data_IF_824879560508
#
_entry.id   IF_824879560508
#
_cell.length_a   1.000
_cell.length_b   1.000
_cell.length_c   1.000
_cell.angle_alpha   90.00
_cell.angle_beta   90.00
_cell.angle_gamma   90.00
#
_symmetry.space_group_name_H-M   'P 1'
#
loop_
_entity.id
_entity.type
_entity.pdbx_description
1 polymer ?
#
# COMPACT_ATOMS: atom_id res chain seq x y z
N UNK A 1 -5.81 -32.17 48.81
CA UNK A 1 -5.34 -32.78 47.50
C UNK A 1 -5.29 -30.92 46.22
N UNK A 2 -3.96 -30.67 46.09
CA UNK A 2 -3.63 -29.32 45.70
C UNK A 2 -3.36 -29.66 43.80
N UNK A 3 -4.15 -29.56 42.63
CA UNK A 3 -3.99 -30.36 41.59
C UNK A 3 -3.03 -29.05 41.21
N UNK A 4 -2.01 -29.28 40.66
CA UNK A 4 -1.18 -28.30 39.97
C UNK A 4 -1.23 -28.23 38.67
N UNK A 5 -1.42 -27.56 37.93
CA UNK A 5 -1.26 -27.31 36.29
C UNK A 5 -0.16 -26.99 35.81
N UNK A 6 0.47 -27.84 35.16
CA UNK A 6 1.46 -27.16 34.49
C UNK A 6 1.59 -26.93 33.48
N UNK A 7 1.76 -25.48 33.23
CA UNK A 7 1.29 -24.87 31.80
C UNK A 7 2.79 -25.28 30.74
N UNK A 8 2.99 -25.71 29.71
CA UNK A 8 3.95 -25.99 29.09
C UNK A 8 3.92 -24.58 27.93
N UNK A 9 4.51 -23.91 28.08
CA UNK A 9 4.76 -22.64 26.96
C UNK A 9 5.55 -23.35 26.08
N UNK A 10 5.39 -23.40 24.91
CA UNK A 10 5.92 -23.68 23.98
C UNK A 10 6.43 -22.72 23.49
N UNK A 11 7.89 -22.05 23.48
CA UNK A 11 8.24 -20.92 22.80
C UNK A 11 8.83 -21.47 21.41
N UNK A 12 8.33 -21.38 20.43
CA UNK A 12 8.48 -21.04 19.36
C UNK A 12 9.24 -19.77 19.05
N UNK A 13 10.48 -20.31 18.88
CA UNK A 13 11.59 -19.29 18.72
C UNK A 13 11.44 -18.61 16.91
N UNK A 14 11.22 -17.32 16.93
CA UNK A 14 11.35 -16.40 15.95
C UNK A 14 12.54 -15.71 16.55
N UNK A 15 13.41 -16.10 16.06
CA UNK A 15 15.12 -15.54 16.36
C UNK A 15 14.81 -14.11 16.32
N UNK A 16 15.01 -13.42 16.97
CA UNK A 16 14.67 -11.68 17.11
C UNK A 16 15.97 -11.07 16.46
N UNK A 17 16.04 -10.66 15.65
CA UNK A 17 17.25 -10.36 14.80
C UNK A 17 18.27 -9.32 15.82
N UNK A 18 19.03 -9.25 16.57
CA UNK A 18 19.47 -8.10 17.57
C UNK A 18 19.23 -6.95 17.13
N UNK A 19 18.89 -5.69 17.92
CA UNK A 19 18.84 -4.42 17.31
C UNK A 19 19.35 -3.73 16.74
N UNK A 20 21.34 -3.97 16.72
CA UNK A 20 22.11 -3.60 16.13
C UNK A 20 22.42 -4.45 14.51
N UNK A 21 21.74 -5.51 14.64
CA UNK A 21 22.13 -6.16 13.16
C UNK A 21 21.08 -5.66 12.05
N UNK A 22 19.92 -5.03 13.06
CA UNK A 22 19.05 -4.69 11.96
C UNK A 22 19.22 -2.97 11.38
N UNK A 23 19.92 -2.22 12.49
CA UNK A 23 20.83 -1.11 12.17
C UNK A 23 21.25 -0.76 11.33
N UNK A 24 22.44 -1.78 11.24
CA UNK A 24 23.62 -2.36 10.14
C UNK A 24 23.27 -2.48 9.11
N UNK A 25 21.60 -3.46 8.45
CA UNK A 25 21.40 -3.63 7.22
C UNK A 25 20.34 -2.40 6.83
N UNK A 26 20.12 -1.52 7.72
CA UNK A 26 19.00 -0.49 6.99
C UNK A 26 20.37 1.09 6.83
N UNK A 27 21.10 0.74 7.55
CA UNK A 27 22.10 1.89 7.19
C UNK A 27 23.15 1.51 5.83
N UNK A 28 23.19 0.29 5.48
CA UNK A 28 23.78 -0.67 4.26
C UNK A 28 22.81 -0.22 3.15
N UNK A 29 21.01 -0.30 3.18
CA UNK A 29 20.43 -0.11 2.23
C UNK A 29 20.34 1.39 2.00
N UNK A 30 20.85 2.70 2.92
CA UNK A 30 20.46 3.88 2.24
C UNK A 30 21.87 4.02 1.71
N UNK A 31 22.88 3.61 1.98
CA UNK A 31 24.25 4.06 1.53
C UNK A 31 24.29 3.54 0.57
N UNK A 32 23.66 1.54 0.08
CA UNK A 32 23.54 1.46 -1.54
C UNK A 32 22.75 2.29 -2.51
N UNK A 33 21.82 3.18 -1.62
CA UNK A 33 20.77 3.26 -2.92
C UNK A 33 20.84 5.39 -3.04
N UNK A 34 22.00 5.75 -2.04
CA UNK A 34 22.62 7.39 -2.49
C UNK A 34 23.17 7.41 -4.06
N UNK A 35 22.78 8.57 -4.52
CA UNK A 35 23.57 8.80 -5.62
C UNK A 35 25.59 8.45 -5.53
N UNK A 36 25.65 8.10 -6.78
CA UNK A 36 27.49 7.93 -6.77
C UNK A 36 28.24 8.81 -7.46
N UNK A 37 27.39 10.49 -7.75
CA UNK A 37 27.62 11.45 -8.50
C UNK A 37 27.38 12.57 -7.26
N UNK A 38 28.76 13.31 -6.79
CA UNK A 38 28.15 14.44 -6.05
C UNK A 38 27.57 15.19 -6.81
N UNK A 39 26.75 16.49 -6.12
CA UNK A 39 25.72 17.21 -6.96
C UNK A 39 26.07 18.39 -5.69
N UNK A 40 26.13 19.70 -6.32
CA UNK A 40 26.91 20.98 -5.15
C UNK A 40 25.72 21.53 -5.21
N UNK A 41 25.49 21.88 -3.87
CA UNK A 41 24.38 22.69 -3.46
C UNK A 41 24.05 24.03 -4.47
N UNK A 42 22.85 23.67 -4.52
CA UNK A 42 22.31 25.04 -5.44
C UNK A 42 21.45 26.84 -4.59
N UNK A 43 21.97 26.05 -3.54
CA UNK A 43 21.40 27.42 -2.64
C UNK A 43 22.17 28.29 -2.20
N UNK A 44 23.61 27.88 -3.00
CA UNK A 44 24.80 29.45 -2.84
C UNK A 44 25.45 29.37 -1.34
N UNK A 45 25.11 28.37 -0.71
CA UNK A 45 26.18 27.57 0.76
C UNK A 45 27.51 27.90 0.14
N UNK A 46 28.27 28.83 1.05
CA UNK A 46 29.83 28.79 0.44
C UNK A 46 30.44 28.42 2.15
N UNK A 47 31.82 27.43 2.02
CA UNK A 47 32.38 27.00 3.20
C UNK A 47 33.09 27.86 4.38
N UNK A 48 33.24 29.58 3.49
CA UNK A 48 33.66 30.28 4.35
C UNK A 48 35.22 29.82 4.93
N UNK A 49 35.60 28.82 5.14
CA UNK A 49 36.57 28.29 6.24
C UNK A 49 37.08 27.33 5.74
N UNK A 50 38.29 27.03 5.83
CA UNK A 50 39.45 26.12 4.78
C UNK A 50 38.79 24.69 5.67
N UNK A 51 38.79 24.21 7.05
CA UNK A 51 38.18 23.23 6.88
C UNK A 51 37.14 23.15 6.64
N UNK A 52 36.31 23.45 6.81
CA UNK A 52 34.98 23.27 6.01
C UNK A 52 34.96 23.30 4.35
N UNK A 53 35.81 23.88 4.05
CA UNK A 53 36.27 23.84 2.38
C UNK A 53 36.72 21.92 2.47
N UNK A 54 37.70 21.80 3.35
CA UNK A 54 38.46 20.16 2.94
C UNK A 54 37.34 19.61 3.52
N UNK A 55 36.38 19.44 4.21
CA UNK A 55 35.40 18.45 4.77
C UNK A 55 34.06 18.67 3.38
N UNK A 56 33.97 19.72 3.15
CA UNK A 56 33.33 19.33 1.53
C UNK A 56 33.77 18.98 0.44
N UNK A 57 35.10 18.77 0.56
CA UNK A 57 36.08 18.23 -0.62
C UNK A 57 36.23 16.41 -0.43
N UNK A 58 36.40 16.56 0.89
CA UNK A 58 36.08 14.98 1.31
C UNK A 58 34.85 14.12 1.15
N UNK A 59 33.54 14.88 1.50
CA UNK A 59 32.52 14.42 0.80
C UNK A 59 31.92 14.36 -0.36
N UNK A 60 32.79 15.00 -1.04
CA UNK A 60 33.14 14.69 -2.32
C UNK A 60 33.87 13.19 -2.77
N UNK A 61 34.87 13.47 -2.62
CA UNK A 61 35.61 11.96 -3.02
C UNK A 61 34.73 11.08 -2.35
N UNK A 62 34.43 11.38 -1.45
CA UNK A 62 33.54 9.87 -0.71
C UNK A 62 32.62 9.74 -1.39
N UNK A 63 31.66 10.01 -1.98
CA UNK A 63 30.44 9.90 -2.79
C UNK A 63 31.39 9.31 -4.27
N UNK A 64 32.00 9.98 -4.90
CA UNK A 64 32.71 9.75 -6.25
C UNK A 64 33.18 8.84 -6.09
N UNK A 65 34.16 8.10 -5.29
CA UNK A 65 34.72 7.07 -5.15
C UNK A 65 34.30 5.54 -5.05
N UNK A 66 34.87 4.97 -6.09
CA UNK A 66 33.82 3.63 -6.01
C UNK A 66 34.43 2.14 -5.27
N UNK A 67 35.36 2.83 -4.36
CA UNK A 67 36.03 1.87 -3.63
C UNK A 67 35.63 1.46 -2.43
N UNK A 68 34.94 0.80 -1.52
CA UNK A 68 34.02 0.89 -0.68
C UNK A 68 35.31 1.78 0.90
N UNK A 69 36.38 1.19 1.07
CA UNK A 69 37.62 1.22 1.79
C UNK A 69 38.03 2.88 1.85
N UNK A 70 38.23 3.25 0.36
CA UNK A 70 38.78 4.69 -0.01
C UNK A 70 37.45 5.95 0.64
N UNK A 71 36.32 5.20 0.07
CA UNK A 71 34.78 6.03 0.12
C UNK A 71 34.76 6.11 1.88
N UNK A 72 35.01 4.86 2.53
CA UNK A 72 34.65 5.29 4.17
C UNK A 72 35.41 6.05 4.73
N UNK A 73 36.75 6.07 4.08
CA UNK A 73 38.51 7.08 4.27
C UNK A 73 38.45 8.60 4.34
N UNK A 74 37.71 8.63 3.67
CA UNK A 74 37.65 10.32 2.42
C UNK A 74 36.14 10.66 3.63
N UNK A 75 34.90 9.40 3.87
CA UNK A 75 33.51 10.11 4.57
C UNK A 75 34.62 10.50 6.09
N UNK A 76 34.98 9.98 6.61
CA UNK A 76 35.33 10.01 8.08
C UNK A 76 36.31 10.57 8.35
N UNK A 77 37.45 11.26 6.85
CA UNK A 77 38.22 12.41 7.35
C UNK A 77 37.28 13.19 7.31
N UNK A 78 36.29 13.54 6.18
CA UNK A 78 35.14 14.61 6.21
C UNK A 78 34.03 15.03 7.03
N UNK A 79 33.89 13.64 8.33
CA UNK A 79 33.45 14.37 9.62
C UNK A 79 34.27 14.94 10.77
N UNK A 80 35.39 14.26 10.41
CA UNK A 80 36.18 14.51 11.38
C UNK A 80 36.84 15.94 11.40
N UNK A 81 37.17 16.68 10.13
CA UNK A 81 37.30 17.95 10.24
C UNK A 81 36.06 18.63 10.01
N UNK A 82 34.97 18.15 9.93
CA UNK A 82 34.08 19.46 10.06
C UNK A 82 33.53 19.53 11.24
N UNK A 83 33.44 18.19 12.36
CA UNK A 83 33.69 18.76 13.62
C UNK A 83 34.07 19.05 14.39
N UNK A 84 35.99 19.57 14.11
CA UNK A 84 36.65 19.71 14.46
C UNK A 84 36.67 21.57 13.98
N UNK A 85 36.25 21.74 12.62
CA UNK A 85 35.69 23.17 12.52
C UNK A 85 34.16 23.66 13.51
N UNK A 86 33.49 23.00 13.59
CA UNK A 86 32.41 23.29 14.36
C UNK A 86 32.86 23.60 16.06
N UNK A 87 33.33 22.66 16.68
CA UNK A 87 33.73 22.28 17.74
C UNK A 87 34.78 23.15 18.52
N UNK A 88 36.20 23.35 17.57
CA UNK A 88 37.61 23.62 17.72
C UNK A 88 37.73 24.89 17.17
N UNK A 89 37.33 25.35 16.15
CA UNK A 89 37.46 26.86 15.10
C UNK A 89 36.66 27.90 15.27
N UNK A 90 35.32 27.82 15.63
CA UNK A 90 34.25 28.88 16.49
C UNK A 90 33.16 28.55 14.85
N UNK A 91 33.02 27.39 14.02
CA UNK A 91 32.08 27.16 13.17
C UNK A 91 30.98 27.17 13.17
N UNK A 92 30.14 26.58 14.65
CA UNK A 92 29.11 26.50 15.30
C UNK A 92 28.05 27.11 14.69
N UNK A 93 28.21 28.43 13.91
CA UNK A 93 27.32 29.43 13.08
C UNK A 93 27.52 29.41 11.59
N UNK A 94 28.38 28.54 11.69
CA UNK A 94 28.21 28.51 9.97
C UNK A 94 27.68 27.66 9.50
N UNK A 95 26.63 27.71 8.69
CA UNK A 95 25.44 27.01 7.86
C UNK A 95 25.92 25.96 6.79
N UNK A 96 27.36 26.29 6.71
CA UNK A 96 28.22 25.13 5.34
C UNK A 96 28.37 23.95 5.98
N UNK A 97 28.82 24.32 7.42
CA UNK A 97 29.78 23.24 8.46
C UNK A 97 28.63 22.24 8.75
N UNK A 98 27.57 22.63 9.06
CA UNK A 98 26.54 21.54 9.26
C UNK A 98 25.66 20.88 8.27
N UNK A 99 25.65 22.01 7.05
CA UNK A 99 25.09 21.77 5.89
C UNK A 99 26.14 20.27 5.19
N UNK A 100 27.44 20.23 5.21
CA UNK A 100 28.26 19.72 4.69
C UNK A 100 28.37 18.00 5.69
N UNK A 101 28.33 18.42 7.08
CA UNK A 101 28.55 17.61 8.28
C UNK A 101 26.91 16.41 7.90
N UNK A 102 26.03 17.24 7.87
CA UNK A 102 24.36 16.67 7.65
C UNK A 102 24.88 15.46 6.65
N UNK A 103 25.02 15.82 5.19
CA UNK A 103 25.26 15.34 3.75
C UNK A 103 26.62 14.06 4.38
N UNK A 104 27.55 14.51 5.02
CA UNK A 104 28.35 13.17 5.17
C UNK A 104 27.73 12.15 6.16
N UNK A 105 27.08 12.17 7.31
CA UNK A 105 26.34 11.67 7.77
C UNK A 105 25.54 10.71 7.05
N UNK A 106 24.65 11.41 6.11
CA UNK A 106 23.31 10.49 5.36
C UNK A 106 24.81 9.36 4.54
N UNK A 107 25.51 10.08 4.22
CA UNK A 107 25.94 9.04 3.08
C UNK A 107 26.98 8.00 4.39
N UNK A 108 27.39 7.82 5.41
CA UNK A 108 27.76 7.10 6.68
C UNK A 108 26.65 6.18 6.83
N UNK A 109 25.19 6.53 6.49
CA UNK A 109 24.11 6.20 6.82
C UNK A 109 23.46 6.35 8.61
N UNK A 110 24.08 7.12 8.94
CA UNK A 110 23.75 8.12 10.18
C UNK A 110 22.79 8.84 10.43
N UNK A 111 21.19 8.43 10.31
CA UNK A 111 20.22 8.98 9.61
C UNK A 111 20.00 10.42 10.60
N UNK A 112 20.14 10.04 11.90
CA UNK A 112 20.01 11.08 13.37
C UNK A 112 21.04 11.83 13.19
N UNK A 113 22.03 11.64 13.09
CA UNK A 113 23.42 12.74 12.74
C UNK A 113 23.23 13.54 11.70
N UNK A 114 22.82 12.95 10.67
CA UNK A 114 22.29 13.84 9.57
C UNK A 114 20.98 15.01 9.30
N UNK A 115 19.55 13.95 10.62
CA UNK A 115 18.94 15.02 10.84
C UNK A 115 18.92 15.93 11.77
N UNK A 116 19.82 16.13 12.47
CA UNK A 116 20.09 17.03 13.69
C UNK A 116 21.35 18.18 12.51
N UNK A 117 21.99 17.33 12.03
CA UNK A 117 22.76 18.54 11.49
C UNK A 117 22.64 19.54 10.28
N UNK A 118 21.57 19.10 9.43
CA UNK A 118 20.79 19.45 8.42
C UNK A 118 19.34 20.46 9.16
N UNK A 119 18.59 20.05 10.22
CA UNK A 119 17.68 20.80 11.21
C UNK A 119 18.54 22.07 11.53
N UNK A 120 20.18 21.84 11.80
CA UNK A 120 20.98 23.43 12.04
C UNK A 120 21.34 23.89 10.99
N UNK A 121 21.58 23.47 9.73
CA UNK A 121 21.88 24.18 8.72
C UNK A 121 21.00 25.12 8.40
N UNK A 122 19.80 24.32 7.97
CA UNK A 122 18.38 25.05 8.00
C UNK A 122 17.92 26.36 8.81
N UNK A 123 17.84 26.01 9.96
CA UNK A 123 17.90 26.94 11.11
C UNK A 123 18.78 28.33 10.91
N UNK A 124 19.80 28.44 10.33
CA UNK A 124 21.28 28.94 9.84
C UNK A 124 21.26 29.25 9.09
N UNK A 125 20.31 29.13 7.89
CA UNK A 125 20.50 29.20 6.31
C UNK A 125 18.95 28.89 5.96
N UNK A 126 17.73 29.88 6.20
CA UNK A 126 16.46 29.29 5.71
C UNK A 126 16.68 29.25 4.40
N UNK A 127 17.51 30.14 3.59
CA UNK A 127 17.39 30.12 1.99
C UNK A 127 17.92 28.51 1.39
N UNK A 128 18.55 27.83 2.24
CA UNK A 128 18.75 26.35 1.65
C UNK A 128 17.65 25.50 2.06
N UNK A 129 16.40 25.98 2.90
CA UNK A 129 15.77 24.85 3.31
C UNK A 129 15.28 23.92 2.08
N UNK A 130 15.02 24.29 0.35
CA UNK A 130 14.68 23.61 -0.57
C UNK A 130 15.67 22.54 -0.57
N UNK A 131 17.08 22.51 -0.56
CA UNK A 131 18.04 22.28 -1.10
C UNK A 131 18.10 21.29 0.32
N UNK A 132 17.91 21.31 1.37
CA UNK A 132 18.33 20.23 2.61
C UNK A 132 16.89 19.09 2.49
N UNK A 133 15.77 19.72 1.86
CA UNK A 133 14.57 18.85 1.76
C UNK A 133 14.81 17.89 0.40
N UNK A 134 15.60 18.42 -0.30
CA UNK A 134 16.29 17.12 -1.45
C UNK A 134 17.07 16.21 -0.84
N UNK A 135 18.15 16.93 -0.30
CA UNK A 135 18.65 15.68 0.45
C UNK A 135 18.55 14.75 0.93
N UNK A 136 17.19 14.96 2.25
CA UNK A 136 16.69 14.36 3.09
C UNK A 136 15.43 13.18 2.21
N UNK A 137 14.79 13.65 1.10
CA UNK A 137 14.43 13.18 0.86
C UNK A 137 15.00 12.30 0.14
N UNK A 138 15.96 12.16 -0.45
CA UNK A 138 17.06 11.42 -1.15
C UNK A 138 17.73 9.84 -0.04
N UNK A 139 17.75 10.23 0.78
CA UNK A 139 17.98 9.45 2.44
C UNK A 139 16.66 8.63 2.77
N UNK A 140 14.65 9.32 2.15
CA UNK A 140 13.93 8.99 2.88
C UNK A 140 13.56 7.59 1.96
N UNK A 141 14.05 7.84 0.45
CA UNK A 141 13.30 7.22 -0.68
C UNK A 141 13.53 5.37 -0.48
N UNK A 142 14.63 5.00 -0.29
CA UNK A 142 15.23 3.58 -0.15
C UNK A 142 14.95 2.95 1.57
N UNK A 143 14.23 3.61 2.31
CA UNK A 143 13.70 3.73 3.21
C UNK A 143 12.18 3.10 3.00
N UNK A 144 11.58 4.49 2.59
CA UNK A 144 9.68 3.66 2.36
C UNK A 144 10.31 2.39 1.46
N UNK A 145 10.87 2.83 0.28
CA UNK A 145 10.85 1.06 -0.92
C UNK A 145 11.22 -0.11 0.19
N UNK A 146 12.06 -0.26 0.76
CA UNK A 146 12.24 -1.08 1.82
C UNK A 146 11.75 -1.33 2.38
N UNK A 147 10.75 -0.67 3.30
CA UNK A 147 9.76 -0.84 4.28
C UNK A 147 8.58 -1.49 3.46
N UNK A 148 8.16 -0.90 2.32
CA UNK A 148 6.75 -1.43 0.97
C UNK A 148 7.42 -3.15 1.10
N UNK A 149 8.61 -3.10 0.05
CA UNK A 149 9.31 -4.85 0.01
C UNK A 149 9.15 -5.36 1.55
N UNK A 150 9.23 -4.93 3.21
CA UNK A 150 9.18 -5.58 3.77
C UNK A 150 7.63 -6.46 4.66
N UNK A 151 6.86 -5.30 3.83
CA UNK A 151 5.42 -5.50 3.95
C UNK A 151 4.94 -6.84 3.25
N UNK A 152 5.11 -6.58 1.68
CA UNK A 152 4.83 -7.33 0.93
C UNK A 152 5.67 -9.17 1.26
N UNK A 153 6.79 -9.26 2.20
CA UNK A 153 7.20 -10.48 2.89
C UNK A 153 6.69 -10.63 4.45
N UNK A 154 5.59 -9.79 4.27
CA UNK A 154 4.86 -10.00 6.31
C UNK A 154 5.75 -10.39 7.33
N UNK A 155 6.84 -9.44 6.65
CA UNK A 155 7.66 -9.19 7.62
C UNK A 155 7.54 -7.57 8.75
N UNK A 156 6.87 -7.25 9.36
CA UNK A 156 6.01 -5.88 9.47
C UNK A 156 7.20 -5.47 10.87
N UNK A 157 7.52 -5.66 11.67
CA UNK A 157 9.12 -5.31 12.07
C UNK A 157 9.94 -4.96 11.69
N UNK A 158 10.28 -5.13 10.64
CA UNK A 158 11.38 -4.57 9.77
C UNK A 158 10.48 -3.37 9.17
N UNK A 159 9.74 -3.73 8.45
CA UNK A 159 8.88 -2.40 7.56
C UNK A 159 8.91 -1.40 8.72
N UNK A 160 8.18 -1.10 10.03
CA UNK A 160 8.24 -0.57 11.17
C UNK A 160 9.54 0.06 11.22
N UNK A 161 10.31 -0.55 11.49
CA UNK A 161 11.74 0.15 11.58
C UNK A 161 12.07 0.95 10.45
N UNK A 162 11.96 0.84 9.42
CA UNK A 162 12.15 1.23 8.19
C UNK A 162 11.76 2.74 8.09
N UNK A 163 10.21 2.73 8.34
CA UNK A 163 9.28 3.41 8.26
C UNK A 163 9.31 4.58 9.15
N UNK A 164 10.11 4.07 10.64
CA UNK A 164 10.30 5.09 11.80
C UNK A 164 11.22 6.01 11.18
N UNK A 165 12.70 5.20 10.60
CA UNK A 165 13.94 6.01 10.31
C UNK A 165 13.34 6.98 9.34
N UNK A 166 12.95 6.18 7.96
CA UNK A 166 12.01 7.29 7.03
C UNK A 166 11.42 8.89 7.54
N UNK A 167 10.41 8.57 8.55
CA UNK A 167 9.80 9.54 9.47
C UNK A 167 10.99 10.49 10.42
N UNK A 168 12.14 9.86 10.91
CA UNK A 168 13.57 10.75 11.22
C UNK A 168 13.91 11.62 10.27
N UNK A 169 14.13 11.08 8.89
CA UNK A 169 15.14 12.06 8.31
C UNK A 169 14.43 12.83 7.25
N UNK A 170 13.13 12.68 6.81
CA UNK A 170 12.17 12.96 5.93
C UNK A 170 10.87 13.48 6.36
N UNK A 171 9.93 14.17 7.01
CA UNK A 171 8.57 14.86 7.67
C UNK A 171 7.46 15.27 6.66
N UNK A 172 7.96 15.22 5.29
CA UNK A 172 7.31 16.24 4.75
C UNK A 172 6.58 15.07 3.35
N UNK A 173 6.75 14.13 3.69
CA UNK A 173 5.73 13.13 3.34
C UNK A 173 4.61 12.42 3.94
N UNK A 174 3.73 11.76 3.68
CA UNK A 174 3.14 11.34 4.70
C UNK A 174 2.87 10.07 4.52
N UNK A 175 3.44 9.06 3.20
CA UNK A 175 3.51 7.72 3.07
C UNK A 175 4.23 6.92 3.83
N UNK A 176 4.94 7.32 4.90
CA UNK A 176 5.82 6.40 5.62
C UNK A 176 5.01 6.21 7.04
N UNK A 177 4.33 7.05 7.23
CA UNK A 177 3.19 7.10 8.42
C UNK A 177 2.40 6.54 7.86
N UNK A 178 1.54 6.79 6.73
CA UNK A 178 0.48 5.83 6.23
C UNK A 178 0.68 4.46 6.17
N UNK A 179 1.83 4.15 5.49
CA UNK A 179 1.92 2.55 5.07
C UNK A 179 2.38 2.06 6.90
N UNK A 180 2.83 2.52 8.13
CA UNK A 180 2.85 2.12 9.38
C UNK A 180 1.39 1.96 9.81
N UNK A 181 0.65 3.28 9.78
CA UNK A 181 -0.84 2.97 10.10
C UNK A 181 -1.38 1.57 9.65
N UNK A 182 -1.34 1.17 8.50
CA UNK A 182 -2.11 -0.04 7.90
C UNK A 182 -0.94 -1.54 8.63
N UNK A 183 0.00 -1.14 9.22
CA UNK A 183 0.29 -2.03 9.76
C UNK A 183 0.08 -2.25 11.06
N UNK A 184 0.03 -1.45 12.01
CA UNK A 184 -0.69 -1.21 13.35
C UNK A 184 -2.20 -1.76 13.01
N UNK A 185 -3.29 -0.96 12.18
CA UNK A 185 -4.38 -1.72 12.06
C UNK A 185 -4.86 -3.01 11.91
N UNK A 186 -3.64 -3.49 10.85
CA UNK A 186 -4.11 -5.14 10.46
C UNK A 186 -3.63 -5.78 11.93
N UNK A 187 -2.35 -5.62 12.74
CA UNK A 187 -2.07 -6.11 13.98
C UNK A 187 -2.79 -5.42 15.27
N UNK A 188 -3.73 -5.07 15.17
CA UNK A 188 -5.19 -4.36 16.22
C UNK A 188 -4.44 -3.55 17.29
N UNK A 189 -3.41 -3.12 16.41
CA UNK A 189 -2.90 -1.70 17.10
C UNK A 189 -3.68 -0.58 17.03
N UNK A 190 -4.99 -0.41 17.46
CA UNK A 190 -6.36 0.60 17.10
C UNK A 190 -5.37 1.89 17.56
N UNK A 191 -4.77 2.34 18.98
CA UNK A 191 -4.58 3.56 18.67
C UNK A 191 -3.13 4.45 18.44
N UNK A 192 -2.16 3.39 17.81
CA UNK A 192 -1.03 3.42 16.68
C UNK A 192 -1.49 4.00 15.71
N UNK A 193 -2.54 2.81 15.09
CA UNK A 193 -3.00 2.98 13.59
C UNK A 193 -3.45 4.58 13.54
N UNK A 194 -4.49 4.65 14.25
CA UNK A 194 -4.60 6.30 14.39
C UNK A 194 -3.87 7.17 14.70
N UNK A 195 -3.05 7.04 15.41
CA UNK A 195 -1.81 8.27 15.45
C UNK A 195 -1.13 8.30 14.54
N UNK A 196 -0.65 7.23 13.98
CA UNK A 196 0.15 7.20 12.85
C UNK A 196 -0.59 8.00 11.53
N UNK A 197 -2.18 7.50 11.31
CA UNK A 197 -3.41 7.99 10.23
C UNK A 197 -3.66 9.89 10.47
N UNK A 198 -3.40 10.32 11.79
CA UNK A 198 -3.30 11.80 12.12
C UNK A 198 -2.23 12.61 11.75
N UNK A 199 -1.15 11.69 11.62
CA UNK A 199 0.35 12.54 11.15
C UNK A 199 0.23 12.10 10.07
N UNK A 200 -0.23 11.69 9.00
CA UNK A 200 0.13 11.29 7.40
C UNK A 200 -1.16 12.22 7.26
N UNK A 201 -2.34 12.35 7.50
CA UNK A 201 -3.59 13.14 7.11
C UNK A 201 -2.71 14.65 7.28
N UNK A 202 -2.43 15.05 8.66
CA UNK A 202 -2.13 16.48 8.79
C UNK A 202 -0.36 16.84 7.41
N UNK A 203 0.33 16.08 7.19
CA UNK A 203 1.38 16.11 6.16
C UNK A 203 0.84 16.04 5.24
N UNK A 204 0.19 15.52 4.92
CA UNK A 204 -0.76 15.19 3.72
C UNK A 204 -1.62 16.99 3.23
N UNK A 205 -2.06 17.10 4.07
CA UNK A 205 -3.24 18.33 3.94
C UNK A 205 -1.98 19.65 3.84
N UNK A 206 -0.98 19.73 4.93
CA UNK A 206 0.03 20.86 4.54
C UNK A 206 0.83 20.62 3.52
N UNK A 207 1.06 19.63 3.06
CA UNK A 207 2.28 19.77 1.64
C UNK A 207 1.48 19.34 0.61
N UNK A 208 0.21 19.85 0.72
CA UNK A 208 -0.52 19.16 -0.63
C UNK A 208 -0.95 17.98 -1.53
N UNK A 209 -0.19 17.01 -0.07
CA UNK A 209 -0.06 15.30 -0.83
C UNK A 209 -1.94 15.04 -1.10
N UNK A 210 -2.21 14.95 -1.78
CA UNK A 210 -3.44 15.08 -2.27
C UNK A 210 -4.21 13.53 -1.83
N UNK A 211 -3.41 12.76 -2.64
CA UNK A 211 -3.86 10.71 -2.44
C UNK A 211 -3.06 10.27 -0.82
N UNK A 212 -2.40 10.59 -0.81
CA UNK A 212 -1.81 9.61 0.60
C UNK A 212 -3.13 10.91 1.95
N UNK A 213 -3.02 11.93 1.78
CA UNK A 213 -4.19 13.00 2.93
C UNK A 213 -5.30 12.00 2.47
N UNK A 214 -5.93 11.59 1.55
CA UNK A 214 -7.26 11.22 1.51
C UNK A 214 -7.35 10.12 1.95
N UNK A 215 -6.52 9.23 1.37
CA UNK A 215 -6.23 7.70 1.86
C UNK A 215 -6.28 7.59 3.50
N UNK A 216 -5.02 8.31 4.15
CA UNK A 216 -5.09 8.52 5.64
C UNK A 216 -6.38 9.11 6.53
N UNK A 217 -6.95 9.54 6.04
CA UNK A 217 -8.28 10.40 6.62
C UNK A 217 -9.30 9.50 6.76
N UNK A 218 -9.74 8.71 5.16
CA UNK A 218 -10.38 8.06 5.39
C UNK A 218 -10.21 7.02 6.19
N UNK A 219 -9.26 6.23 6.11
CA UNK A 219 -8.64 5.28 7.33
C UNK A 219 -8.96 5.32 8.68
N UNK A 220 -8.41 6.69 8.85
CA UNK A 220 -8.82 7.45 10.30
C UNK A 220 -10.32 7.27 10.76
N UNK A 221 -10.83 7.74 9.62
CA UNK A 221 -12.52 7.68 10.20
C UNK A 221 -13.17 6.37 10.72
N UNK A 222 -12.40 5.27 9.67
CA UNK A 222 -12.71 4.56 9.56
C UNK A 222 -12.48 3.61 10.96
N UNK A 223 -11.03 3.93 11.34
CA UNK A 223 -10.47 3.61 12.75
C UNK A 223 -11.00 3.56 13.71
N UNK A 224 -11.35 5.20 13.50
CA UNK A 224 -12.57 6.07 15.09
C UNK A 224 -13.49 5.25 15.21
N UNK A 225 -14.29 4.79 13.84
CA UNK A 225 -15.46 4.08 14.33
C UNK A 225 -15.19 2.84 14.71
N UNK A 226 -14.22 1.96 14.64
CA UNK A 226 -14.04 0.62 15.04
C UNK A 226 -14.16 0.71 16.13
N UNK A 227 -13.01 1.57 16.82
CA UNK A 227 -12.81 2.56 18.59
C UNK A 227 -14.02 2.56 19.31
N UNK A 228 -15.13 2.78 18.22
CA UNK A 228 -16.40 3.37 19.42
C UNK A 228 -16.30 5.19 19.28
N UNK A 229 -14.87 5.65 18.88
CA UNK A 229 -14.88 6.83 19.11
C UNK A 229 -15.79 7.88 17.75
N UNK A 230 -17.06 7.63 17.59
CA UNK A 230 -17.93 7.95 16.39
C UNK A 230 -17.87 9.64 16.79
N UNK A 231 -18.11 10.49 17.50
CA UNK A 231 -17.20 11.77 17.58
C UNK A 231 -16.46 12.53 16.43
N UNK A 232 -15.18 11.69 17.32
CA UNK A 232 -13.91 12.16 16.00
C UNK A 232 -13.96 11.29 14.86
N UNK A 233 -14.67 10.38 14.58
CA UNK A 233 -15.22 9.61 13.33
C UNK A 233 -15.75 10.96 12.29
N UNK A 234 -16.94 11.11 12.89
CA UNK A 234 -17.92 12.61 12.65
C UNK A 234 -16.67 13.54 12.25
N UNK A 235 -16.17 14.19 12.57
CA UNK A 235 -14.94 15.20 12.70
C UNK A 235 -14.17 15.11 11.00
N UNK A 236 -13.65 13.99 11.30
CA UNK A 236 -12.57 13.50 10.24
C UNK A 236 -13.31 13.46 8.97
N UNK A 237 -14.89 12.37 9.40
CA UNK A 237 -15.00 12.16 7.75
C UNK A 237 -15.57 13.53 7.26
N UNK A 238 -16.77 14.25 8.01
CA UNK A 238 -17.12 15.46 7.53
C UNK A 238 -15.93 16.23 6.96
N UNK A 239 -14.42 16.17 7.38
CA UNK A 239 -13.57 17.46 6.68
C UNK A 239 -13.16 16.50 5.46
N UNK A 240 -12.97 15.20 5.12
CA UNK A 240 -12.90 14.20 4.28
C UNK A 240 -13.86 14.69 3.09
N UNK A 241 -15.05 15.14 3.46
CA UNK A 241 -15.82 15.61 2.01
C UNK A 241 -16.07 16.72 2.04
N UNK A 242 -15.08 17.66 2.66
CA UNK A 242 -14.93 19.09 1.75
C UNK A 242 -13.65 18.85 0.92
N UNK A 243 -12.99 17.82 0.51
CA UNK A 243 -12.33 17.31 -0.24
C UNK A 243 -12.63 16.71 -1.32
N UNK A 244 -13.45 15.78 -0.60
CA UNK A 244 -14.21 14.15 -1.82
C UNK A 244 -15.65 14.55 -1.85
N UNK A 245 -16.34 15.45 -2.21
CA UNK A 245 -17.63 15.60 -1.66
C UNK A 245 -18.68 14.45 -2.25
N UNK A 246 -17.92 13.93 -2.97
CA UNK A 246 -19.16 12.66 -3.73
C UNK A 246 -18.14 11.39 -3.60
N UNK A 247 -18.05 11.41 -2.81
CA UNK A 247 -17.61 10.01 -1.99
C UNK A 247 -18.57 8.94 -1.11
N UNK A 248 -19.40 8.73 -1.91
CA UNK A 248 -20.81 7.92 -1.33
C UNK A 248 -20.33 6.41 0.05
N UNK A 249 -19.01 6.20 -0.20
CA UNK A 249 -18.56 5.32 0.96
C UNK A 249 -18.32 6.06 2.25
N UNK A 250 -17.72 7.30 2.14
CA UNK A 250 -17.72 8.11 3.31
C UNK A 250 -18.92 8.96 3.15
N UNK A 251 -19.54 9.47 2.81
CA UNK A 251 -21.31 9.63 3.17
C UNK A 251 -22.23 8.69 4.04
N UNK A 252 -21.88 6.95 4.32
CA UNK A 252 -22.42 6.50 4.59
C UNK A 252 -22.02 6.24 5.73
N UNK A 253 -20.39 6.22 6.02
CA UNK A 253 -19.92 5.91 7.00
C UNK A 253 -19.71 7.25 8.03
N UNK A 254 -19.96 8.26 7.01
CA UNK A 254 -20.85 9.14 8.42
C UNK A 254 -21.71 9.45 8.66
N UNK A 255 -23.18 9.21 8.22
CA UNK A 255 -24.25 8.48 8.54
C UNK A 255 -24.30 7.64 9.26
N UNK A 256 -23.20 6.39 9.95
CA UNK A 256 -23.54 5.52 10.61
C UNK A 256 -23.00 6.24 11.84
N UNK A 257 -21.51 7.07 11.90
CA UNK A 257 -21.32 8.14 12.72
C UNK A 257 -22.26 9.14 13.61
N UNK A 258 -23.02 9.52 12.28
CA UNK A 258 -24.02 10.57 12.88
C UNK A 258 -25.30 9.89 13.73
N UNK A 259 -25.63 8.37 12.89
CA UNK A 259 -26.50 7.66 14.26
C UNK A 259 -26.17 7.27 15.45
N UNK A 260 -24.74 7.04 15.57
CA UNK A 260 -24.33 6.53 17.05
C UNK A 260 -24.12 7.69 17.64
N UNK A 261 -24.20 9.10 17.33
CA UNK A 261 -24.24 10.42 18.43
C UNK A 261 -24.99 10.93 18.83
N UNK A 262 -26.62 10.16 17.76
CA UNK A 262 -27.74 11.06 17.95
C UNK A 262 -28.23 12.03 16.73
N UNK A 263 -27.30 12.32 15.87
CA UNK A 263 -27.85 13.35 14.85
C UNK A 263 -28.29 12.61 13.85
N UNK A 264 -29.51 12.06 13.79
CA UNK A 264 -30.18 11.39 13.60
C UNK A 264 -30.80 12.18 12.02
N UNK A 265 -30.86 13.51 12.05
CA UNK A 265 -31.53 14.13 10.81
C UNK A 265 -30.31 14.76 10.03
N UNK A 266 -29.18 14.86 10.04
CA UNK A 266 -27.63 14.49 9.27
C UNK A 266 -27.54 12.99 8.46
N UNK A 267 -27.54 12.03 9.50
CA UNK A 267 -27.66 10.76 8.96
C UNK A 267 -28.63 10.68 8.04
N UNK A 268 -29.85 11.24 8.22
CA UNK A 268 -31.08 10.77 7.19
C UNK A 268 -30.68 11.61 5.48
N UNK A 269 -30.42 12.50 5.72
CA UNK A 269 -30.29 13.66 4.93
C UNK A 269 -29.04 13.03 4.13
N UNK A 270 -27.68 12.58 4.52
CA UNK A 270 -26.74 11.84 3.76
C UNK A 270 -27.17 10.58 3.32
N UNK A 271 -27.84 9.86 3.96
CA UNK A 271 -28.47 8.61 3.71
C UNK A 271 -29.27 8.58 2.23
N UNK A 272 -30.15 9.67 2.02
CA UNK A 272 -31.19 10.20 1.16
C UNK A 272 -30.01 10.37 0.07
N UNK A 273 -28.88 11.06 -0.15
CA UNK A 273 -28.34 11.83 -0.77
C UNK A 273 -27.43 10.64 -1.64
N UNK A 274 -27.39 9.71 -0.88
CA UNK A 274 -26.43 8.53 -1.20
C UNK A 274 -27.12 7.46 -1.95
N UNK A 275 -28.78 7.41 -2.05
CA UNK A 275 -29.43 6.58 -2.43
C UNK A 275 -29.75 5.53 -1.30
N UNK A 276 -29.51 5.66 0.05
CA UNK A 276 -29.88 5.00 1.08
C UNK A 276 -31.21 5.49 1.51
N UNK A 277 -32.83 4.44 0.96
CA UNK A 277 -33.75 4.72 2.17
C UNK A 277 -33.63 4.56 3.50
N UNK A 278 -34.00 5.87 4.41
CA UNK A 278 -34.21 5.99 5.54
C UNK A 278 -34.92 4.52 6.12
N UNK A 279 -34.07 4.22 7.04
CA UNK A 279 -34.37 3.20 7.78
C UNK A 279 -35.59 3.14 8.50
N UNK A 280 -36.74 2.88 8.45
CA UNK A 280 -37.73 3.11 9.33
C UNK A 280 -37.13 1.98 10.08
N UNK A 281 -37.52 2.52 11.79
CA UNK A 281 -36.57 1.96 12.95
C UNK A 281 -36.67 0.16 13.29
N UNK A 282 -35.43 -0.05 13.54
CA UNK A 282 -35.39 -1.83 13.42
C UNK A 282 -36.19 -2.60 12.52
N UNK A 283 -35.67 -2.69 11.16
CA UNK A 283 -35.74 -3.32 10.14
C UNK A 283 -34.94 -3.81 9.61
N UNK A 284 -34.64 -5.37 8.91
CA UNK A 284 -33.31 -5.71 8.15
C UNK A 284 -33.37 -5.21 7.46
N UNK A 285 -31.61 -4.77 7.26
CA UNK A 285 -30.71 -4.34 6.28
C UNK A 285 -31.42 -4.40 4.93
N UNK A 286 -30.89 -3.11 4.62
CA UNK A 286 -30.94 -3.08 2.58
C UNK A 286 -30.38 -4.31 2.24
N UNK A 287 -30.23 -5.52 1.06
CA UNK A 287 -29.67 -6.42 0.72
C UNK A 287 -28.29 -5.97 0.24
N UNK A 288 -28.29 -4.77 -0.07
CA UNK A 288 -26.72 -4.25 -0.56
C UNK A 288 -25.88 -3.86 0.71
N UNK A 289 -26.47 -3.49 2.02
CA UNK A 289 -25.66 -3.48 3.25
C UNK A 289 -25.81 -4.53 4.11
N UNK A 290 -26.41 -5.69 4.00
CA UNK A 290 -26.55 -7.10 4.10
C UNK A 290 -25.68 -7.54 4.08
N UNK A 291 -25.17 -7.44 2.29
CA UNK A 291 -23.77 -7.97 1.96
C UNK A 291 -22.84 -7.52 2.25
N UNK A 292 -22.45 -5.72 2.48
CA UNK A 292 -21.06 -5.20 2.75
C UNK A 292 -21.15 -5.27 3.97
N UNK A 293 -22.09 -5.98 4.79
CA UNK A 293 -21.80 -6.52 6.42
C UNK A 293 -21.73 -8.20 6.62
N UNK A 294 -21.75 -8.50 5.51
CA UNK A 294 -21.34 -10.29 5.49
C UNK A 294 -19.99 -10.37 4.74
N UNK A 295 -19.82 -9.48 3.66
CA UNK A 295 -18.86 -9.34 3.25
C UNK A 295 -17.82 -8.52 4.31
N UNK A 296 -17.50 -7.87 5.17
CA UNK A 296 -16.56 -7.39 6.26
C UNK A 296 -17.05 -8.73 7.27
N UNK A 297 -17.62 -9.25 7.60
CA UNK A 297 -17.45 -10.61 8.54
C UNK A 297 -16.68 -11.38 7.89
N UNK A 298 -16.82 -11.90 6.69
CA UNK A 298 -15.85 -12.96 5.97
C UNK A 298 -14.69 -12.28 6.08
N UNK A 299 -13.99 -11.39 5.79
CA UNK A 299 -12.76 -10.57 5.94
C UNK A 299 -12.49 -10.88 6.90
N UNK A 300 -13.13 -10.41 8.19
CA UNK A 300 -12.80 -10.76 9.80
C UNK A 300 -12.22 -11.77 9.90
N UNK A 301 -13.25 -13.15 9.78
CA UNK A 301 -12.60 -14.24 9.52
C UNK A 301 -11.42 -14.57 8.99
N UNK A 302 -10.97 -14.49 7.84
CA UNK A 302 -10.07 -14.47 7.52
C UNK A 302 -8.74 -14.09 7.89
N UNK A 303 -8.86 -12.53 8.36
CA UNK A 303 -7.87 -12.09 8.68
C UNK A 303 -7.29 -12.36 10.29
N UNK A 304 -8.44 -13.16 10.93
CA UNK A 304 -8.26 -13.75 12.55
C UNK A 304 -7.77 -15.58 11.94
N UNK A 305 -7.23 -15.40 10.72
CA UNK A 305 -7.55 -17.44 10.62
C UNK A 305 -8.27 -17.82 10.34
N UNK A 306 -9.34 -17.99 10.84
CA UNK A 306 -10.17 -18.44 11.04
C UNK A 306 -11.21 -19.06 9.46
N UNK A 307 -10.53 -19.58 8.60
CA UNK A 307 -10.26 -19.94 7.16
C UNK A 307 -11.54 -20.48 7.09
N UNK A 308 -12.16 -21.73 8.10
CA UNK A 308 -13.66 -22.42 7.96
C UNK A 308 -14.69 -21.46 7.42
N UNK A 309 -14.53 -20.14 8.83
CA UNK A 309 -15.66 -19.38 9.42
C UNK A 309 -15.84 -18.41 8.12
N UNK A 310 -14.49 -18.14 7.49
CA UNK A 310 -14.27 -17.04 6.26
C UNK A 310 -14.94 -17.70 5.14
N UNK A 311 -14.48 -19.26 5.26
CA UNK A 311 -15.30 -19.83 3.46
C UNK A 311 -16.65 -20.16 4.00
N UNK A 312 -16.92 -20.54 5.00
CA UNK A 312 -18.96 -20.37 5.27
C UNK A 312 -19.14 -19.06 5.14
N UNK A 313 -19.03 -18.09 5.39
CA UNK A 313 -18.87 -16.70 5.10
C UNK A 313 -19.17 -16.26 3.69
N UNK A 314 -17.82 -16.27 3.15
CA UNK A 314 -17.88 -16.18 1.76
C UNK A 314 -18.94 -17.07 0.82
N UNK A 315 -19.37 -18.37 0.90
CA UNK A 315 -19.97 -19.16 0.68
C UNK A 315 -21.16 -18.68 0.38
N UNK A 316 -21.75 -17.89 1.49
CA UNK A 316 -22.89 -17.57 1.48
C UNK A 316 -23.52 -16.25 1.03
N UNK A 317 -22.35 -15.33 0.89
CA UNK A 317 -22.43 -14.59 -0.04
C UNK A 317 -22.33 -15.15 -1.69
N UNK A 318 -21.43 -15.73 -2.14
CA UNK A 318 -21.56 -15.88 -3.19
C UNK A 318 -22.76 -17.01 -3.96
N UNK A 319 -23.24 -17.46 -3.05
CA UNK A 319 -24.84 -18.60 -3.22
C UNK A 319 -25.75 -16.78 -3.35
N UNK A 320 -25.76 -16.36 -3.55
CA UNK A 320 -26.43 -14.74 -3.23
C UNK A 320 -26.31 -14.07 -4.42
N UNK A 321 -25.31 -13.46 -4.51
CA UNK A 321 -24.56 -12.90 -5.48
C UNK A 321 -22.89 -13.91 -6.16
N UNK A 322 -23.46 -15.03 -6.99
CA UNK A 322 -22.67 -15.41 -8.42
C UNK A 322 -21.31 -14.96 -8.42
N UNK A 323 -21.82 -13.84 -9.23
CA UNK A 323 -20.45 -12.84 -9.66
C UNK A 323 -19.83 -11.94 -8.45
N UNK A 324 -19.73 -11.79 -7.33
CA UNK A 324 -19.65 -11.26 -6.66
C UNK A 324 -17.79 -11.83 -6.63
N UNK A 325 -16.92 -11.11 -7.69
CA UNK A 325 -15.75 -11.26 -7.58
C UNK A 325 -14.61 -11.13 -6.69
N UNK A 326 -15.47 -10.12 -5.62
CA UNK A 326 -14.46 -9.86 -4.15
C UNK A 326 -14.71 -11.27 -3.01
N UNK A 327 -15.78 -11.74 -3.36
CA UNK A 327 -16.44 -12.64 -2.26
C UNK A 327 -15.82 -14.57 -3.03
N UNK A 328 -15.77 -14.23 -4.09
CA UNK A 328 -15.25 -15.75 -4.86
C UNK A 328 -13.50 -15.37 -4.36
N UNK A 329 -12.85 -14.48 -4.40
CA UNK A 329 -11.46 -14.26 -4.28
C UNK A 329 -11.07 -14.80 -2.57
N UNK A 330 -11.97 -14.05 -2.13
CA UNK A 330 -11.77 -14.34 -0.42
C UNK A 330 -12.37 -15.53 -0.16
N UNK A 331 -13.15 -16.09 -0.84
CA UNK A 331 -13.24 -17.65 -0.90
C UNK A 331 -12.17 -18.50 -1.30
N UNK A 332 -11.87 -18.54 -2.58
CA UNK A 332 -10.49 -19.27 -2.61
C UNK A 332 -9.65 -19.04 -2.13
N UNK A 333 -8.89 -17.46 -1.67
CA UNK A 333 -8.01 -17.35 -0.42
C UNK A 333 -7.99 -18.51 0.82
N UNK A 334 -9.53 -18.28 1.54
CA UNK A 334 -9.70 -19.24 2.56
C UNK A 334 -9.47 -20.56 2.31
N UNK A 335 -9.60 -21.27 1.01
CA UNK A 335 -9.92 -22.57 0.49
C UNK A 335 -8.08 -22.84 0.22
N UNK A 336 -7.15 -21.84 0.14
CA UNK A 336 -5.58 -21.77 0.44
C UNK A 336 -5.51 -22.39 2.12
N UNK A 337 -6.07 -21.69 2.83
CA UNK A 337 -5.67 -21.67 3.93
C UNK A 337 -6.19 -22.75 4.42
N UNK A 338 -7.24 -23.20 4.26
CA UNK A 338 -7.73 -24.61 4.42
C UNK A 338 -7.15 -26.23 3.76
N UNK A 339 -6.56 -25.51 2.66
CA UNK A 339 -5.90 -26.39 1.90
C UNK A 339 -6.06 -27.39 1.23
N UNK A 340 -7.74 -26.91 1.04
CA UNK A 340 -9.13 -27.54 0.65
C UNK A 340 -8.92 -27.14 -1.56
N UNK A 341 -7.65 -28.37 -1.61
CA UNK A 341 -7.84 -28.15 -3.22
C UNK A 341 -8.96 -28.12 -4.30
N UNK A 342 -10.04 -29.35 -3.61
CA UNK A 342 -11.32 -29.20 -4.90
C UNK A 342 -11.75 -28.17 -4.63
N UNK A 343 -11.98 -27.59 -3.67
CA UNK A 343 -12.64 -26.39 -3.36
C UNK A 343 -12.04 -25.19 -3.86
N UNK A 344 -10.93 -25.14 -3.84
CA UNK A 344 -9.94 -24.38 -4.21
C UNK A 344 -10.27 -23.60 -5.65
N UNK A 345 -10.23 -24.93 -6.75
CA UNK A 345 -10.49 -25.11 -7.87
C UNK A 345 -11.58 -25.00 -8.35
N UNK A 346 -12.70 -24.94 -7.55
CA UNK A 346 -13.98 -24.72 -8.16
C UNK A 346 -14.14 -22.87 -7.94
N UNK A 347 -13.63 -22.40 -6.79
CA UNK A 347 -14.30 -21.06 -6.50
C UNK A 347 -12.84 -20.41 -7.38
N UNK A 348 -11.53 -20.81 -7.87
CA UNK A 348 -10.57 -19.81 -8.83
C UNK A 348 -11.16 -20.30 -10.32
N UNK A 349 -12.06 -21.13 -10.26
CA UNK A 349 -12.57 -21.29 -11.99
C UNK A 349 -13.67 -20.54 -12.34
N UNK A 350 -14.57 -20.16 -11.22
CA UNK A 350 -15.30 -19.10 -11.45
C UNK A 350 -14.71 -17.73 -11.58
N UNK A 351 -13.74 -17.54 -10.76
CA UNK A 351 -13.21 -16.35 -11.10
C UNK A 351 -12.23 -16.21 -11.76
N UNK A 352 -11.63 -17.32 -12.51
CA UNK A 352 -11.33 -17.16 -14.44
C UNK A 352 -12.30 -17.21 -15.05
N UNK A 353 -13.44 -17.30 -15.32
CA UNK A 353 -14.54 -16.82 -16.07
C UNK A 353 -15.24 -15.85 -15.92
N UNK A 354 -14.56 -15.01 -14.57
CA UNK A 354 -14.92 -13.37 -15.05
C UNK A 354 -13.71 -12.58 -15.54
N UNK A 355 -12.50 -12.93 -15.11
CA UNK A 355 -11.34 -12.51 -15.43
C UNK A 355 -10.16 -13.81 -16.06
N UNK A 356 -10.76 -13.97 -17.05
CA UNK A 356 -9.39 -14.82 -18.16
C UNK A 356 -8.53 -14.67 -18.35
N UNK A 357 -8.00 -13.38 -18.47
CA UNK A 357 -6.77 -12.71 -18.52
C UNK A 357 -6.05 -12.31 -17.41
N UNK A 358 -6.61 -12.34 -16.11
CA UNK A 358 -5.78 -12.37 -14.73
C UNK A 358 -4.94 -13.91 -14.35
N UNK A 359 -3.60 -13.38 -14.89
CA UNK A 359 -2.68 -14.62 -14.79
C UNK A 359 -2.64 -14.99 -13.33
N UNK A 360 -2.65 -14.21 -12.19
CA UNK A 360 -3.01 -14.54 -10.92
C UNK A 360 -3.79 -15.37 -10.45
N UNK A 361 -5.18 -14.95 -11.30
CA UNK A 361 -6.54 -15.82 -10.94
C UNK A 361 -6.21 -17.08 -11.63
N UNK A 362 -5.88 -17.24 -12.30
CA UNK A 362 -5.27 -18.51 -13.76
C UNK A 362 -4.39 -19.66 -13.00
N UNK A 363 -3.62 -18.54 -11.97
CA UNK A 363 -3.10 -19.75 -11.62
C UNK A 363 -2.61 -20.10 -10.51
N UNK A 364 -3.86 -19.40 -9.41
CA UNK A 364 -5.19 -20.14 -8.32
C UNK A 364 -5.37 -21.01 -9.22
N UNK A 365 -6.32 -20.85 -10.09
CA UNK A 365 -6.72 -22.07 -10.08
C UNK A 365 -5.95 -23.35 -10.62
N UNK A 366 -4.54 -23.94 -11.25
CA UNK A 366 -3.35 -24.51 -11.15
C UNK A 366 -3.27 -25.18 -10.19
N UNK A 367 -3.08 -23.80 -9.19
CA UNK A 367 -2.46 -24.21 -7.92
C UNK A 367 -3.69 -25.59 -7.11
N UNK A 368 -5.01 -25.21 -7.43
CA UNK A 368 -6.03 -26.11 -6.54
C UNK A 368 -6.16 -27.15 -7.22
N UNK A 369 -6.48 -26.69 -8.77
CA UNK A 369 -6.40 -28.25 -9.88
C UNK A 369 -4.80 -29.11 -9.30
N UNK A 370 -3.57 -28.81 -8.79
CA UNK A 370 -2.42 -29.73 -8.21
C UNK A 370 -3.54 -30.39 -7.11
N UNK A 371 -3.70 -29.45 -6.02
CA UNK A 371 -3.97 -29.71 -5.01
C UNK A 371 -5.09 -30.69 -4.59
N UNK A 372 -5.90 -30.66 -5.68
CA UNK A 372 -6.79 -31.50 -5.84
C UNK A 372 -6.49 -33.21 -6.59
N UNK A 373 -5.32 -33.27 -6.78
CA UNK A 373 -4.34 -34.06 -7.68
C UNK A 373 -4.76 -34.46 -8.80
N UNK A 374 -5.66 -33.19 -9.49
CA UNK A 374 -5.76 -32.96 -11.22
C UNK A 374 -4.92 -32.67 -11.90
N UNK A 375 -3.45 -33.43 -12.21
CA UNK A 375 -2.65 -32.85 -12.53
C UNK A 375 -2.51 -32.78 -13.79
N UNK A 376 -3.34 -33.46 -14.61
CA UNK A 376 -3.53 -33.20 -16.42
C UNK A 376 -3.90 -31.69 -16.55
N UNK A 377 -5.55 -31.46 -15.45
CA UNK A 377 -5.30 -30.09 -15.69
C UNK A 377 -5.14 -29.19 -15.25
N UNK A 378 -4.51 -29.31 -14.25
CA UNK A 378 -3.24 -28.23 -13.89
C UNK A 378 -1.88 -27.69 -14.76
N UNK A 379 -1.76 -28.81 -15.58
CA UNK A 379 -0.49 -28.60 -16.75
C UNK A 379 -1.25 -27.96 -17.26
N UNK A 380 -2.59 -28.09 -18.36
CA UNK A 380 -3.48 -27.37 -19.02
C UNK A 380 -2.92 -25.96 -18.63
N UNK A 381 -3.57 -25.15 -17.57
CA UNK A 381 -4.10 -24.43 -17.18
C UNK A 381 -2.51 -23.57 -16.92
N UNK A 382 -1.68 -24.53 -16.63
CA UNK A 382 -0.69 -23.69 -16.32
C UNK A 382 0.49 -23.25 -17.60
N UNK A 383 -0.05 -24.13 -18.24
CA UNK A 383 0.52 -23.46 -20.08
C UNK A 383 -0.31 -22.35 -20.32
N UNK A 384 -1.54 -23.05 -20.33
CA UNK A 384 -2.37 -21.51 -20.50
C UNK A 384 -1.70 -20.29 -19.81
N UNK A 385 -1.26 -20.02 -18.60
CA UNK A 385 -1.28 -19.18 -18.10
C UNK A 385 0.22 -18.51 -18.99
N UNK A 386 1.72 -19.48 -19.35
CA UNK A 386 2.87 -19.34 -20.06
C UNK A 386 2.30 -18.48 -21.03
N UNK A 387 0.92 -19.04 -21.85
CA UNK A 387 1.00 -18.41 -22.94
C UNK A 387 0.15 -17.24 -23.25
N UNK A 388 0.14 -16.80 -22.62
CA UNK A 388 -0.59 -15.30 -22.57
C UNK A 388 0.43 -14.23 -22.44
N UNK A 389 0.60 -13.71 -23.64
CA UNK A 389 1.14 -12.54 -23.86
C UNK A 389 0.66 -11.39 -23.14
N UNK A 390 -0.48 -11.00 -22.91
CA UNK A 390 -0.94 -9.71 -21.81
C UNK A 390 -1.54 -10.69 -20.28
N UNK A 391 -1.84 -9.77 -19.34
CA UNK A 391 -2.83 -9.89 -18.32
C UNK A 391 -3.73 -8.72 -17.94
N UNK A 392 -4.72 -8.86 -17.38
CA UNK A 392 -5.22 -7.84 -17.15
C UNK A 392 -6.13 -7.97 -15.82
N UNK A 393 -5.63 -6.81 -15.51
CA UNK A 393 -6.09 -6.37 -13.94
C UNK A 393 -7.39 -5.84 -13.84
N UNK A 394 -8.43 -5.81 -13.04
CA UNK A 394 -9.67 -4.37 -13.11
C UNK A 394 -9.13 -4.64 -11.23
N UNK A 395 -8.77 -2.98 -11.25
CA UNK A 395 -8.46 -2.66 -10.03
C UNK A 395 -9.54 -1.63 -9.33
N UNK A 396 -10.90 -1.35 -9.99
CA UNK A 396 -12.00 -1.00 -9.56
C UNK A 396 -13.46 -1.37 -10.36
N UNK A 397 -14.28 -1.27 -9.76
CA UNK A 397 -15.56 -1.43 -10.08
C UNK A 397 -16.46 -0.75 -9.12
N UNK A 398 -17.41 0.20 -9.69
CA UNK A 398 -18.25 1.25 -9.21
C UNK A 398 -19.43 1.34 -9.59
N UNK A 399 -19.72 0.44 -9.35
CA UNK A 399 -21.77 0.38 -9.87
C UNK A 399 -22.53 1.78 -9.25
N UNK A 400 -23.40 2.32 -9.81
CA UNK A 400 -24.07 3.22 -9.41
C UNK A 400 -25.64 3.19 -9.84
N UNK A 401 -26.71 4.11 -9.25
CA UNK A 401 -27.99 3.97 -9.85
C UNK A 401 -28.16 3.82 -11.22
N UNK A 402 -27.30 4.47 -12.20
CA UNK A 402 -27.59 4.38 -12.98
C UNK A 402 -27.04 3.64 -14.00
N UNK A 403 -25.53 3.01 -13.58
CA UNK A 403 -24.88 2.53 -14.30
C UNK A 403 -23.39 2.06 -13.50
N UNK A 404 -22.58 1.73 -14.04
CA UNK A 404 -21.41 1.11 -13.73
C UNK A 404 -19.93 1.42 -14.45
N UNK A 405 -18.71 1.91 -13.92
CA UNK A 405 -17.67 2.18 -14.51
C UNK A 405 -16.77 0.82 -13.87
N UNK A 406 -15.64 0.53 -14.50
CA UNK A 406 -14.64 -0.56 -14.39
C UNK A 406 -13.28 0.28 -15.15
N UNK A 407 -12.13 0.36 -13.81
CA UNK A 407 -11.07 0.80 -14.21
C UNK A 407 -9.98 -0.49 -13.87
N UNK A 408 -9.24 -0.60 -14.45
CA UNK A 408 -7.54 -1.58 -14.77
C UNK A 408 -6.68 -1.39 -15.53
N UNK A 409 -6.02 -2.29 -15.94
CA UNK A 409 -4.48 -2.24 -16.06
C UNK A 409 -4.07 -3.43 -17.25
N UNK A 410 -4.02 -3.55 -18.75
CA UNK A 410 -3.45 -4.31 -19.24
C UNK A 410 -2.16 -4.21 -19.25
N UNK A 411 -1.36 -5.50 -18.90
CA UNK A 411 0.27 -5.27 -19.28
C UNK A 411 0.52 -6.57 -19.80
N UNK A 412 1.32 -6.31 -21.08
CA UNK A 412 2.46 -7.08 -21.50
C UNK A 412 3.79 -7.72 -20.91
N UNK A 413 3.42 -9.26 -21.49
CA UNK A 413 4.09 -10.24 -20.66
C UNK A 413 4.67 -10.80 -21.36
N UNK A 414 5.98 -11.87 -20.85
CA UNK A 414 6.94 -12.77 -21.46
C UNK A 414 5.70 -13.92 -21.87
N UNK A 415 5.62 -14.46 -22.71
CA UNK A 415 4.81 -15.79 -23.05
C UNK A 415 5.30 -16.66 -24.01
N UNK A 416 5.12 -17.91 -24.13
CA UNK A 416 5.79 -19.28 -25.07
C UNK A 416 4.54 -20.08 -25.02
N UNK A 417 5.01 -20.45 -25.92
CA UNK A 417 3.47 -21.98 -26.25
C UNK A 417 4.19 -22.91 -25.36
N UNK A 418 3.77 -23.69 -25.34
CA UNK A 418 4.05 -25.47 -24.83
C UNK A 418 5.32 -26.02 -25.19
N UNK A 419 5.50 -25.53 -26.36
CA UNK A 419 6.85 -26.14 -27.17
C UNK A 419 7.96 -25.10 -26.65
N UNK A 420 7.51 -24.25 -25.63
CA UNK A 420 8.55 -23.23 -26.04
C UNK A 420 8.96 -22.33 -26.72
N UNK A 421 8.44 -21.78 -27.55
CA UNK A 421 8.32 -21.02 -28.97
C UNK A 421 7.74 -19.64 -28.76
N UNK A 422 8.49 -18.26 -28.10
CA UNK A 422 7.95 -17.19 -28.00
C UNK A 422 6.54 -16.85 -28.53
N UNK A 423 5.66 -16.26 -28.21
CA UNK A 423 4.49 -16.37 -28.07
C UNK A 423 4.83 -14.51 -28.67
N UNK A 424 4.55 -13.91 -29.87
CA UNK A 424 4.49 -12.48 -30.27
C UNK A 424 2.62 -11.91 -29.84
N UNK A 425 3.17 -11.23 -29.13
CA UNK A 425 2.12 -9.70 -28.49
C UNK A 425 1.35 -9.47 -29.91
N UNK A 426 0.08 -9.52 -29.77
CA UNK A 426 -0.81 -9.05 -30.93
C UNK A 426 -2.19 -7.85 -30.30
N UNK A 427 -2.55 -7.34 -30.87
CA UNK A 427 -3.84 -6.52 -30.12
C UNK A 427 -5.07 -7.22 -29.84
N UNK A 428 -5.54 -6.98 -28.92
CA UNK A 428 -7.20 -7.90 -28.53
C UNK A 428 -8.16 -7.02 -28.50
N UNK A 429 -9.59 -7.38 -28.91
CA UNK A 429 -10.43 -7.00 -28.43
C UNK A 429 -10.83 -7.37 -26.95
N UNK A 430 -11.45 -6.29 -26.06
CA UNK A 430 -12.27 -7.22 -24.67
C UNK A 430 -13.24 -6.96 -24.60
N UNK A 431 -14.88 -7.75 -24.22
CA UNK A 431 -15.64 -7.24 -24.40
C UNK A 431 -15.84 -7.58 -22.80
N UNK A 432 -16.49 -6.58 -22.05
CA UNK A 432 -16.88 -6.37 -20.58
C UNK A 432 -18.80 -6.20 -20.76
N UNK A 433 -18.85 -7.45 -19.82
CA UNK A 433 -20.21 -7.44 -19.71
C UNK A 433 -20.17 -7.00 -18.12
N UNK A 434 -21.61 -6.23 -18.11
CA UNK A 434 -22.43 -5.92 -16.68
C UNK A 434 -23.10 -6.37 -16.71
N UNK A 435 -23.03 -6.77 -15.31
CA UNK A 435 -24.14 -7.95 -14.45
C UNK A 435 -25.33 -7.52 -14.15
N UNK A 436 -26.38 -8.21 -13.94
CA UNK A 436 -27.31 -8.20 -12.65
C UNK A 436 -26.90 -8.93 -11.55
N UNK A 437 -27.59 -9.07 -10.46
CA UNK A 437 -27.83 -9.94 -9.33
C UNK A 437 -27.55 -11.58 -9.97
N UNK A 438 -28.71 -11.61 -10.92
CA UNK A 438 -28.30 -13.14 -11.61
C UNK A 438 -27.34 -13.55 -12.47
N UNK A 439 -26.27 -12.45 -12.88
CA UNK A 439 -25.86 -12.48 -13.62
C UNK A 439 -25.84 -12.39 -14.84
N UNK A 440 -27.50 -11.92 -15.36
CA UNK A 440 -28.00 -11.68 -16.68
C UNK A 440 -26.94 -10.39 -17.35
N UNK A 441 -26.73 -10.38 -18.27
CA UNK A 441 -25.98 -9.32 -19.19
C UNK A 441 -26.70 -7.84 -19.10
N UNK A 442 -26.62 -6.86 -18.39
CA UNK A 442 -27.08 -5.64 -19.08
C UNK A 442 -27.00 -4.67 -19.49
N UNK A 443 -26.21 -5.08 -20.13
CA UNK A 443 -24.79 -3.75 -20.74
C UNK A 443 -23.48 -4.26 -20.97
N UNK A 444 -22.54 -3.95 -22.60
CA UNK A 444 -21.71 -4.44 -22.39
C UNK A 444 -20.69 -3.37 -23.61
N UNK A 445 -19.66 -3.47 -23.25
CA UNK A 445 -18.88 -2.40 -23.85
C UNK A 445 -17.10 -3.06 -23.95
N UNK A 446 -16.89 -2.68 -25.71
CA UNK A 446 -15.77 -3.20 -26.10
C UNK A 446 -14.49 -2.16 -25.51
N UNK A 447 -13.56 -3.16 -25.29
CA UNK A 447 -12.18 -2.07 -25.02
C UNK A 447 -10.97 -2.83 -25.82
N UNK A 448 -10.30 -1.76 -26.79
CA UNK A 448 -9.19 -2.24 -27.27
C UNK A 448 -7.75 -2.60 -26.65
N UNK A 449 -7.25 -3.43 -26.36
CA UNK A 449 -5.70 -3.89 -25.98
C UNK A 449 -4.45 -3.51 -26.83
N UNK A 450 -3.76 -2.79 -27.22
CA UNK A 450 -2.84 -2.89 -28.18
C UNK A 450 -2.02 -4.04 -27.87
N UNK A 451 -1.08 -4.71 -28.86
CA UNK A 451 0.01 -5.22 -28.89
C UNK A 451 0.73 -4.67 -27.81
N UNK A 452 1.32 -5.10 -26.31
CA UNK A 452 2.09 -4.81 -25.59
C UNK A 452 3.36 -5.27 -25.31
N UNK A 453 4.54 -4.41 -25.50
CA UNK A 453 5.65 -5.15 -25.15
C UNK A 453 5.58 -5.83 -23.57
N UNK A 454 6.61 -6.56 -23.02
CA UNK A 454 6.79 -7.11 -22.00
C UNK A 454 7.19 -5.87 -20.92
N UNK A 455 6.93 -5.69 -20.24
CA UNK A 455 6.71 -4.44 -18.96
C UNK A 455 5.79 -3.34 -19.25
N UNK A 456 5.06 -3.33 -20.66
CA UNK A 456 4.68 -2.70 -21.23
C UNK A 456 2.97 -2.36 -20.33
N UNK A 457 2.44 -1.08 -20.11
CA UNK A 457 1.15 -0.94 -19.53
C UNK A 457 0.11 -0.32 -20.02
N UNK A 458 -0.89 -0.10 -20.13
CA UNK A 458 -1.93 0.23 -20.56
C UNK A 458 -3.51 0.33 -19.92
N UNK A 459 -3.25 1.53 -19.33
CA UNK A 459 -4.97 1.72 -18.50
C UNK A 459 -6.67 0.86 -19.33
N UNK A 460 -7.15 0.76 -18.84
CA UNK A 460 -8.20 -0.08 -19.46
C UNK A 460 -9.01 0.55 -18.72
N UNK A 461 -10.22 1.36 -19.07
CA UNK A 461 -11.74 1.75 -18.75
C UNK A 461 -12.82 1.41 -19.64
N UNK A 462 -13.94 0.45 -18.75
CA UNK A 462 -14.99 0.46 -19.13
C UNK A 462 -16.24 1.07 -18.41
N UNK A 463 -17.57 1.17 -19.06
CA UNK A 463 -18.04 2.02 -18.58
C UNK A 463 -19.68 1.74 -18.65
N UNK A 464 -20.86 1.49 -18.56
CA UNK A 464 -22.18 1.43 -18.95
C UNK A 464 -23.13 1.74 -18.40
N UNK A 465 -24.08 2.67 -19.09
CA UNK A 465 -25.62 2.80 -18.59
C UNK A 465 -26.35 1.53 -18.39
N UNK A 466 -28.18 1.47 -17.04
CA UNK A 466 -28.35 0.44 -17.24
C UNK A 466 -28.41 0.63 -15.59
N UNK A 467 -30.00 0.01 -15.07
CA UNK A 467 -30.04 -0.16 -13.50
C UNK A 467 -29.74 -1.55 -13.18
N UNK A 468 -29.25 -1.57 -11.98
CA UNK A 468 -29.60 -3.30 -11.44
C UNK A 468 -27.94 -3.55 -11.77
N UNK A 469 -26.99 -3.12 -12.27
CA UNK A 469 -25.65 -3.20 -12.18
C UNK A 469 -25.62 -3.61 -10.70
N UNK A 470 -24.49 -4.74 -10.28
CA UNK A 470 -23.67 -5.24 -9.43
C UNK A 470 -22.87 -6.21 -10.19
N UNK A 471 -22.50 -6.69 -10.97
CA UNK A 471 -21.16 -7.36 -11.24
C UNK A 471 -20.98 -7.27 -12.63
N UNK A 472 -19.64 -7.89 -12.97
CA UNK A 472 -19.35 -7.81 -13.86
C UNK A 472 -18.43 -8.82 -14.75
N UNK A 473 -18.02 -8.86 -15.26
CA UNK A 473 -16.98 -10.51 -16.61
C UNK A 473 -16.51 -9.91 -17.76
N UNK A 474 -15.26 -9.89 -17.98
CA UNK A 474 -15.24 -9.94 -19.72
C UNK A 474 -14.75 -11.10 -20.68
N UNK A 475 -14.65 -11.11 -21.73
CA UNK A 475 -13.99 -11.91 -22.24
C UNK A 475 -13.53 -11.39 -23.86
N UNK A 476 -12.59 -12.11 -24.45
CA UNK A 476 -11.89 -12.00 -25.61
C UNK A 476 -13.00 -12.12 -26.78
N UNK A 477 -12.92 -11.35 -27.49
CA UNK A 477 -13.45 -11.56 -29.05
C UNK A 477 -12.68 -11.88 -29.73
#
# INVERSE_FOLDING_TARGET
>A
MKTTIVMVSVLIGAGAVPAGAQQTAVNDRVVKSLPSRYVPPECGIKPGHFKVSSGATYLKTGVETELPENRNRALSSGKKVLLEAIEKNGQEKNPAAWYYLGRTYLQEGDLVGADSSLTKAETLMPACKEDISKTRYTGWVPLVNGGIDFVKKQNNDSALALFRQANTIYRDKPSAYLNAGVIFANTGQTDSAIAYWEKASEIGERTNTVEDRNVATRNLGAMYQKAGRHQDAVKVLEKYLTWVPQDAEVKRALATSYRATGQNDKAAALEKEVGVAAAPGAGAPSPAAASAGAMNAAIGFYNEKKYDQAAAAFEQIVAKEPYNRDALYGLANSYIGLKNGPKLAEAAGRLAEIEPYNDEIVRMLANGQRMAKKEAQANKTATRVLSMPVSVTVSQFAPTAEGATITGTATGREAQTASGKPVTPAAMTLIFEFLDVKGTVVASQEVQVPALKVGASQPIQASAKGAGIVAWRYKKV
#
